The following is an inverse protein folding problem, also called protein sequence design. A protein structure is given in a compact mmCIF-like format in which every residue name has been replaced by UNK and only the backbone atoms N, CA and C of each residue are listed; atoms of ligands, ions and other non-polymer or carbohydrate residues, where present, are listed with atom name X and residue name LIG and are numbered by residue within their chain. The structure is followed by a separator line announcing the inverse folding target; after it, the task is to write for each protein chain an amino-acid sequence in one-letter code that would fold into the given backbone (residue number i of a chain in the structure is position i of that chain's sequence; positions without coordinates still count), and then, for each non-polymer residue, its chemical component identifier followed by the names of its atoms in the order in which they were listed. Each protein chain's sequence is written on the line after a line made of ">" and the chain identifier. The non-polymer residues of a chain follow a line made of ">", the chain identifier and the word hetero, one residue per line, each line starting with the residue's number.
data_IF_206877624381
#
_entry.id   IF_206877624381
#
_cell.length_a   1.000
_cell.length_b   1.000
_cell.length_c   1.000
_cell.angle_alpha   90.00
_cell.angle_beta   90.00
_cell.angle_gamma   90.00
#
_symmetry.space_group_name_H-M   'P 1'
#
loop_
_entity.id
_entity.type
_entity.pdbx_description
1 polymer ?
#
# COMPACT_ATOMS: atom_id res chain seq x y z
N UNK A 1 8.93 -12.18 -9.64
CA UNK A 1 9.52 -11.25 -10.64
C UNK A 1 8.21 -10.84 -11.21
N UNK A 2 8.51 -9.73 -11.94
CA UNK A 2 7.40 -9.26 -12.66
C UNK A 2 6.94 -9.32 -14.05
N UNK A 3 6.15 -9.86 -14.62
CA UNK A 3 6.54 -10.41 -16.13
C UNK A 3 5.92 -9.48 -16.87
N UNK A 4 6.26 -9.58 -18.32
CA UNK A 4 4.89 -8.21 -19.11
C UNK A 4 4.12 -8.56 -18.82
N UNK A 5 3.20 -9.09 -18.95
CA UNK A 5 1.52 -9.44 -18.92
C UNK A 5 1.33 -8.43 -17.64
N UNK A 6 1.56 -9.16 -15.93
CA UNK A 6 1.36 -8.49 -15.02
C UNK A 6 1.62 -6.98 -14.93
N UNK A 7 3.13 -6.40 -15.69
CA UNK A 7 2.74 -5.12 -15.89
C UNK A 7 2.15 -4.66 -16.85
N UNK A 8 1.80 -4.94 -18.05
CA UNK A 8 0.84 -4.46 -18.48
C UNK A 8 -0.95 -4.20 -18.05
N UNK A 9 -0.76 -5.14 -17.02
CA UNK A 9 -2.00 -5.35 -16.15
C UNK A 9 -2.44 -4.44 -15.34
N UNK A 10 -1.07 -4.02 -14.27
CA UNK A 10 -0.95 -2.47 -13.59
C UNK A 10 -0.76 -1.65 -15.16
N UNK A 11 -0.35 -1.28 -15.42
CA UNK A 11 -0.04 0.64 -16.64
C UNK A 11 -1.54 0.61 -17.13
N UNK A 12 -2.87 -0.56 -17.23
CA UNK A 12 -4.02 -0.26 -17.40
C UNK A 12 -4.58 -0.09 -16.34
N UNK A 13 -4.23 -0.56 -15.28
CA UNK A 13 -5.22 -0.42 -13.86
C UNK A 13 -4.91 1.16 -13.75
N UNK A 14 -3.69 1.66 -13.69
CA UNK A 14 -3.63 3.08 -13.20
C UNK A 14 -3.54 3.88 -14.15
N UNK A 15 -4.00 4.01 -15.68
CA UNK A 15 -4.51 4.77 -16.82
C UNK A 15 -5.99 4.79 -16.17
N UNK A 16 -6.59 3.65 -16.09
CA UNK A 16 -8.32 4.24 -15.55
C UNK A 16 -8.49 5.47 -14.53
N UNK A 17 -7.43 5.40 -13.60
CA UNK A 17 -8.05 6.18 -12.28
C UNK A 17 -6.96 7.52 -12.53
N UNK A 18 -5.22 7.31 -13.63
CA UNK A 18 -4.79 8.87 -13.70
C UNK A 18 -4.31 9.00 -14.68
N UNK A 19 -4.51 10.27 -15.57
CA UNK A 19 -4.88 10.42 -16.71
C UNK A 19 -2.92 10.90 -16.92
N UNK A 20 -2.05 10.67 -15.83
CA UNK A 20 -0.25 11.36 -15.88
C UNK A 20 0.25 10.13 -15.64
N UNK A 21 1.08 9.40 -16.50
CA UNK A 21 1.62 8.87 -15.96
C UNK A 21 3.48 9.27 -15.74
N UNK A 22 4.30 9.43 -14.72
CA UNK A 22 5.50 10.04 -14.93
C UNK A 22 6.60 8.79 -14.90
N UNK A 23 7.63 9.34 -15.42
CA UNK A 23 8.44 8.08 -14.90
C UNK A 23 8.69 7.70 -13.28
N UNK A 24 8.57 8.26 -12.05
CA UNK A 24 8.81 7.84 -10.89
C UNK A 24 7.48 6.84 -10.96
N UNK A 25 6.30 7.17 -11.74
CA UNK A 25 4.85 6.43 -11.32
C UNK A 25 5.35 4.80 -12.16
N UNK A 26 5.96 4.89 -13.46
CA UNK A 26 6.32 3.73 -14.33
C UNK A 26 7.65 3.23 -13.05
N UNK A 27 8.72 3.39 -12.27
CA UNK A 27 9.40 2.91 -11.23
C UNK A 27 8.45 2.35 -10.20
N UNK A 28 7.26 2.99 -10.03
CA UNK A 28 6.57 2.45 -8.41
C UNK A 28 5.50 1.58 -8.82
N UNK A 29 5.15 1.14 -10.71
CA UNK A 29 4.42 -0.22 -10.65
C UNK A 29 5.47 -1.18 -10.50
N UNK A 30 6.57 -1.10 -11.21
CA UNK A 30 7.68 -2.10 -10.84
C UNK A 30 7.61 -3.10 -9.53
N UNK A 31 7.54 -2.10 -8.34
CA UNK A 31 7.89 -2.18 -7.12
C UNK A 31 6.93 -2.96 -6.45
N UNK A 32 6.55 -3.68 -5.46
CA UNK A 32 5.50 -4.02 -4.48
C UNK A 32 4.48 -4.58 -4.73
N UNK A 33 3.37 -4.81 -4.32
CA UNK A 33 2.01 -5.38 -4.73
C UNK A 33 1.10 -4.62 -4.69
N UNK A 34 0.56 -4.69 -5.67
CA UNK A 34 -0.20 -3.08 -5.75
C UNK A 34 -2.43 -3.60 -6.04
N UNK A 35 -2.66 -2.96 -5.33
CA UNK A 35 -4.09 -3.01 -5.24
C UNK A 35 -4.95 -1.81 -5.06
N UNK A 36 -6.15 -2.22 -5.73
CA UNK A 36 -7.20 -1.22 -6.15
C UNK A 36 -8.02 -1.57 -4.80
N UNK A 37 -8.37 -0.81 -3.76
CA UNK A 37 -9.40 -0.44 -3.00
C UNK A 37 -10.73 -0.33 -3.25
N UNK A 38 -11.87 -0.09 -2.61
CA UNK A 38 -12.97 -0.41 -2.38
C UNK A 38 -13.80 0.73 -3.40
N UNK A 39 -12.71 2.31 -2.67
CA UNK A 39 -13.21 3.44 -3.49
C UNK A 39 -12.61 4.21 -4.14
N UNK A 40 -11.85 3.05 -4.68
CA UNK A 40 -10.61 3.51 -6.07
C UNK A 40 -9.13 3.52 -5.77
N UNK A 41 -8.73 4.08 -4.52
CA UNK A 41 -7.77 4.38 -4.05
C UNK A 41 -6.61 2.88 -4.33
N UNK A 42 -5.19 3.52 -4.94
CA UNK A 42 -4.55 3.11 -4.78
C UNK A 42 -3.65 2.65 -3.83
N UNK A 43 -3.19 1.26 -3.45
CA UNK A 43 -1.94 1.17 -2.65
C UNK A 43 -1.22 0.19 -3.01
N UNK A 44 -0.15 0.08 -2.13
CA UNK A 44 1.52 -0.60 -2.78
C UNK A 44 1.93 -0.94 -1.60
N UNK A 45 2.21 -2.19 -1.19
CA UNK A 45 2.77 -2.78 -0.23
C UNK A 45 3.99 -3.33 -0.45
N UNK A 46 5.25 -3.11 -0.28
CA UNK A 46 6.50 -3.95 -0.32
C UNK A 46 6.61 -5.16 -0.17
N UNK A 47 7.50 -6.09 -0.83
CA UNK A 47 7.35 -7.13 -0.82
C UNK A 47 8.31 -8.47 0.09
N UNK A 48 8.96 -7.23 0.10
CA UNK A 48 10.35 -7.65 0.26
C UNK A 48 11.18 -6.90 0.80
N UNK A 49 12.89 -6.47 1.74
CA UNK A 49 13.34 -5.61 1.85
C UNK A 49 13.64 -4.38 0.88
N UNK A 50 14.11 -5.12 -0.22
CA UNK A 50 14.68 -4.50 -1.50
C UNK A 50 13.60 -3.44 -2.29
N UNK A 51 11.95 -3.96 -1.94
CA UNK A 51 11.27 -3.22 -2.57
C UNK A 51 10.93 -1.97 -1.57
N UNK A 52 10.97 -2.40 -0.55
CA UNK A 52 11.11 -1.40 0.67
C UNK A 52 11.47 -0.46 0.21
N UNK A 53 13.22 -0.28 0.54
CA UNK A 53 14.43 0.43 0.09
C UNK A 53 14.02 1.08 -1.11
N UNK A 54 13.56 0.49 -2.13
CA UNK A 54 13.00 1.26 -3.38
C UNK A 54 12.65 2.44 -3.24
N UNK A 55 11.11 1.75 -2.53
CA UNK A 55 9.92 2.90 -2.55
C UNK A 55 10.51 3.83 -1.64
N UNK A 56 10.82 3.91 -0.34
CA UNK A 56 11.57 4.75 -0.03
C UNK A 56 12.71 5.91 -0.33
N UNK A 57 13.62 5.04 -1.25
CA UNK A 57 14.48 5.67 -1.76
C UNK A 57 13.76 6.92 -3.13
N UNK A 58 12.61 6.42 -3.44
CA UNK A 58 12.25 7.42 -5.03
C UNK A 58 10.76 7.73 -4.43
N UNK A 59 10.83 8.65 -3.71
CA UNK A 59 9.29 9.25 -3.14
C UNK A 59 8.31 9.86 -4.09
N UNK A 60 7.25 9.36 -4.01
CA UNK A 60 6.15 9.62 -4.82
C UNK A 60 5.01 10.58 -4.52
N UNK A 61 5.12 11.80 -4.70
CA UNK A 61 4.12 13.22 -4.26
C UNK A 61 2.62 12.58 -4.09
N UNK A 62 2.30 11.53 -5.23
CA UNK A 62 0.69 11.24 -5.36
C UNK A 62 0.59 10.48 -4.23
N UNK A 63 1.36 9.84 -3.60
CA UNK A 63 1.07 8.71 -2.51
C UNK A 63 1.67 9.56 -0.93
N UNK A 64 0.47 8.55 -0.01
CA UNK A 64 1.19 8.98 1.42
C UNK A 64 1.78 7.17 2.19
N UNK A 65 2.72 7.72 3.14
CA UNK A 65 2.91 6.35 3.90
C UNK A 65 1.90 6.01 4.68
N UNK A 66 2.33 4.89 4.63
CA UNK A 66 0.91 4.19 6.17
C UNK A 66 2.22 4.01 7.25
N UNK A 67 2.53 4.80 8.02
CA UNK A 67 3.09 4.52 9.21
C UNK A 67 2.99 3.76 10.55
N UNK A 68 3.70 3.02 11.17
CA UNK A 68 3.14 2.68 13.09
C UNK A 68 4.04 3.76 14.13
N UNK A 69 3.31 3.58 15.17
CA UNK A 69 3.45 4.17 15.99
C UNK A 69 5.17 3.26 16.63
N UNK A 70 6.62 3.91 17.02
CA UNK A 70 7.17 3.37 17.42
C UNK A 70 7.70 2.61 18.20
N UNK A 71 6.75 2.92 19.01
CA UNK A 71 6.00 1.96 20.39
C UNK A 71 5.79 1.00 20.50
N UNK A 72 5.18 0.44 19.48
CA UNK A 72 4.67 -0.97 18.55
C UNK A 72 5.62 -1.72 17.98
N UNK A 73 6.93 -1.37 17.83
CA UNK A 73 8.51 -2.00 17.42
C UNK A 73 7.40 -3.00 16.20
N UNK A 74 6.26 -2.40 15.38
CA UNK A 74 6.25 -3.56 14.29
C UNK A 74 6.89 -3.01 13.18
N UNK A 75 8.05 -4.40 12.56
CA UNK A 75 8.30 -5.05 11.29
C UNK A 75 7.48 -5.38 10.48
N UNK A 76 8.30 -4.92 9.48
CA UNK A 76 7.72 -5.93 7.92
C UNK A 76 7.58 -4.76 6.85
N UNK A 77 5.97 -5.07 6.41
CA UNK A 77 5.87 -4.47 4.99
C UNK A 77 6.10 -2.12 4.91
N UNK A 78 6.44 -1.84 4.24
CA UNK A 78 6.42 -0.82 3.98
C UNK A 78 5.20 -0.57 2.95
N UNK A 79 4.72 0.47 3.17
CA UNK A 79 3.62 0.80 2.48
C UNK A 79 2.88 2.23 2.57
N UNK A 80 2.19 2.40 1.15
CA UNK A 80 1.50 3.55 0.71
C UNK A 80 0.22 3.65 0.24
N UNK A 81 -0.19 4.59 0.06
CA UNK A 81 -1.95 4.99 -0.26
C UNK A 81 -2.29 6.19 -1.11
N UNK A 82 -3.11 6.07 -1.95
CA UNK A 82 -3.21 7.55 -2.89
C UNK A 82 -3.46 8.72 -1.95
N UNK A 83 -3.11 10.00 -2.27
CA UNK A 83 -3.41 10.94 -1.08
C UNK A 83 -4.90 11.31 -1.10
N UNK A 84 -5.28 11.04 -2.39
CA UNK A 84 -6.96 11.70 -2.27
C UNK A 84 -7.61 10.19 -2.01
N UNK A 85 -7.70 9.51 -1.01
CA UNK A 85 -8.28 7.95 -0.73
C UNK A 85 -8.93 8.63 0.52
N UNK A 86 -10.31 7.95 0.10
CA UNK A 86 -11.46 8.20 0.92
C UNK A 86 -10.72 7.69 3.12
N UNK A 87 -11.59 8.44 3.83
CA UNK A 87 -11.45 7.55 5.10
C UNK A 87 -11.28 6.35 5.03
N UNK A 88 -12.28 5.29 4.67
CA UNK A 88 -12.79 4.15 4.40
C UNK A 88 -11.36 3.34 3.68
N UNK A 89 -10.95 4.09 2.68
CA UNK A 89 -10.04 3.37 1.81
C UNK A 89 -8.61 3.34 2.90
N UNK A 90 -8.02 5.01 3.48
CA UNK A 90 -7.22 4.43 4.08
C UNK A 90 -7.15 3.98 5.64
N UNK A 91 -8.34 3.31 6.55
CA UNK A 91 -8.39 2.86 7.20
C UNK A 91 -8.32 1.26 6.75
N UNK A 92 -8.62 1.04 5.29
CA UNK A 92 -8.72 -0.47 4.59
C UNK A 92 -6.89 -0.65 4.38
N UNK A 93 -6.57 0.47 3.94
CA UNK A 93 -4.99 -0.22 4.00
C UNK A 93 -3.97 0.10 5.21
N UNK A 94 -4.51 0.86 6.03
CA UNK A 94 -3.83 0.65 7.50
C UNK A 94 -4.21 -0.85 8.03
N UNK A 95 -4.99 -1.39 7.73
CA UNK A 95 -6.02 -2.89 8.53
C UNK A 95 -4.70 -4.23 7.23
N UNK A 96 -5.02 -3.58 6.13
CA UNK A 96 -4.00 -4.91 4.93
C UNK A 96 -2.57 -4.33 5.02
N UNK A 97 -2.00 -3.46 5.71
CA UNK A 97 -0.79 -3.15 6.03
C UNK A 97 0.00 -4.08 7.00
N UNK A 98 -1.18 -4.07 8.13
CA UNK A 98 -0.62 -5.03 9.09
C UNK A 98 -0.64 -5.98 9.00
N UNK A 99 -1.44 -6.79 8.23
CA UNK A 99 -1.83 -8.45 7.68
C UNK A 99 -0.50 -8.81 7.17
N UNK A 100 0.44 -7.97 6.35
CA UNK A 100 1.79 -8.30 6.41
C UNK A 100 2.67 -8.16 7.77
N UNK A 101 2.86 -7.52 8.56
CA UNK A 101 3.07 -7.68 9.60
C UNK A 101 3.60 -9.05 10.16
N UNK A 102 3.99 -8.79 11.31
CA UNK A 102 4.18 -9.90 12.67
C UNK A 102 3.40 -9.63 13.59
N UNK A 103 2.26 -8.11 13.53
CA UNK A 103 1.62 -7.90 14.07
C UNK A 103 0.51 -8.60 14.56
N UNK A 104 -0.32 -9.34 16.13
CA UNK A 104 -1.06 -10.21 16.36
C UNK A 104 -2.54 -9.62 15.79
N UNK A 105 -3.25 -10.40 15.32
CA UNK A 105 -4.73 -10.25 14.99
C UNK A 105 -5.39 -9.69 15.71
N UNK A 106 -5.36 -9.81 17.23
CA UNK A 106 -5.83 -9.42 18.55
C UNK A 106 -6.02 -8.35 18.96
N UNK A 107 -4.45 -8.09 18.89
CA UNK A 107 -4.18 -6.80 19.38
C UNK A 107 -4.70 -5.36 17.91
N UNK A 108 -5.08 -4.16 18.94
CA UNK A 108 -4.83 -2.98 18.20
C UNK A 108 -3.85 -2.28 18.06
N UNK A 109 -3.47 -1.70 17.14
CA UNK A 109 -2.10 -0.59 16.94
C UNK A 109 -2.69 0.78 16.50
N UNK A 110 -2.11 1.75 16.65
CA UNK A 110 -2.10 2.81 16.13
C UNK A 110 -1.53 3.00 14.77
N UNK A 111 -1.97 3.04 13.83
CA UNK A 111 -1.22 3.90 12.72
C UNK A 111 -1.44 4.99 11.58
N UNK A 112 -0.82 5.69 11.54
CA UNK A 112 -0.89 7.25 11.05
C UNK A 112 -0.75 7.31 9.30
N UNK A 113 -1.64 7.91 8.44
CA UNK A 113 -1.51 7.98 7.32
C UNK A 113 -1.92 9.70 6.96
N UNK A 114 -0.70 10.42 6.67
CA UNK A 114 -0.53 11.89 7.34
C UNK A 114 -0.76 12.34 8.18
N UNK A 115 -2.50 13.63 8.48
CA UNK A 115 -2.58 13.73 9.87
C UNK A 115 -3.37 12.68 10.29
N UNK A 116 -3.67 11.81 10.63
CA UNK A 116 -5.26 11.12 10.20
C UNK A 116 -4.42 9.88 11.21
N UNK A 117 -4.68 9.70 12.46
CA UNK A 117 -4.50 8.13 13.15
C UNK A 117 -6.04 7.54 12.96
N UNK A 118 -5.40 6.50 13.20
CA UNK A 118 -6.21 5.08 12.73
C UNK A 118 -5.83 4.28 14.36
N UNK A 119 -6.66 3.59 15.01
CA UNK A 119 -6.35 2.70 15.97
C UNK A 119 -7.08 1.60 15.57
N UNK A 120 -6.27 0.55 15.09
CA UNK A 120 -7.00 -0.89 14.29
C UNK A 120 -6.60 -1.89 14.07
N UNK A 121 -7.67 -3.18 14.27
CA UNK A 121 -6.41 -4.47 14.15
C UNK A 121 -6.34 -4.90 12.61
N UNK A 122 -5.15 -5.68 12.56
CA UNK A 122 -5.07 -6.23 11.62
C UNK A 122 -6.09 -6.93 10.69
N UNK A 123 -6.05 -7.26 9.26
CA UNK A 123 -6.54 -7.57 8.16
C UNK A 123 -6.75 -9.26 8.25
N UNK A 124 -6.86 -10.07 7.70
CA UNK A 124 -6.37 -11.33 7.05
C UNK A 124 -5.97 -10.79 5.83
N UNK A 125 -4.59 -11.39 5.22
CA UNK A 125 -3.90 -11.81 4.26
C UNK A 125 -4.85 -12.11 3.11
N UNK A 126 -5.64 -13.06 3.60
CA UNK A 126 -6.80 -13.30 2.24
C UNK A 126 -7.90 -12.50 1.97
N UNK A 127 -7.39 -11.82 2.85
CA UNK A 127 -9.10 -10.41 2.25
C UNK A 127 -8.02 -9.21 1.01
N UNK A 128 -6.85 -9.50 1.51
CA UNK A 128 -5.60 -8.52 0.72
C UNK A 128 -5.80 -9.06 -0.67
N UNK A 129 -6.15 -10.38 -0.70
CA UNK A 129 -6.04 -10.73 -2.56
C UNK A 129 -6.88 -10.84 -2.67
N UNK A 130 -8.01 -9.95 -2.79
CA UNK A 130 -9.00 -9.89 -3.32
C UNK A 130 -9.03 -8.26 -3.98
N UNK A 131 -8.05 -7.47 -3.56
CA UNK A 131 -7.63 -6.37 -3.73
C UNK A 131 -7.02 -5.92 -5.07
N UNK A 132 -5.95 -7.25 -4.99
CA UNK A 132 -4.75 -7.40 -6.19
C UNK A 132 -5.69 -7.15 -7.78
N UNK A 133 -3.75 -5.89 -7.97
CA UNK A 133 -4.30 -5.59 -9.46
C UNK A 133 -3.89 -7.20 -10.36
N UNK A 134 -4.73 -7.18 -11.13
CA UNK A 134 -4.76 -8.78 -11.91
C UNK A 134 -4.89 -8.46 -13.17
#
# INVERSE_FOLDING_TARGET
>A
MLTIESFAVKIKDYLKFDKEMRDIDVTWLKLGRHLRLVDGAKMIIGRDESDNNALLAHPNDKFEQVKFKESDDIVGAVSFISKNASKADKELAARLTLAYTKASKDDEFEVSIANEKFIIKPEDKKLAQEFFVK
#
